data_IF_842098796470
#
_entry.id   IF_842098796470
#
_cell.length_a   1.000
_cell.length_b   1.000
_cell.length_c   1.000
_cell.angle_alpha   90.00
_cell.angle_beta   90.00
_cell.angle_gamma   90.00
#
_symmetry.space_group_name_H-M   'P 1'
#
loop_
_entity.id
_entity.type
_entity.pdbx_description
1 polymer ?
#
# COMPACT_ATOMS: atom_id res chain seq x y z
N UNK A 1 -3.61 -3.60 -2.97
CA UNK A 1 -5.24 -2.72 -3.20
C UNK A 1 -5.11 -1.51 -2.15
N UNK A 2 -5.95 -0.94 -3.43
CA UNK A 2 -5.49 0.71 -3.06
C UNK A 2 -6.86 1.57 -2.50
N UNK A 3 -7.02 2.34 -1.17
CA UNK A 3 -7.83 2.73 -0.69
C UNK A 3 -8.67 3.70 -1.75
N UNK A 4 -10.40 3.46 -1.16
CA UNK A 4 -11.26 4.63 -2.16
C UNK A 4 -11.79 5.71 -1.49
N UNK A 5 -12.54 6.51 -1.22
CA UNK A 5 -12.94 7.53 -0.85
C UNK A 5 -13.87 7.22 0.01
N UNK A 6 -14.78 6.18 0.07
CA UNK A 6 -15.78 5.58 1.48
C UNK A 6 -14.85 4.50 2.15
N UNK A 7 -13.89 4.59 1.85
CA UNK A 7 -13.06 3.49 2.81
C UNK A 7 -12.35 4.18 4.52
N UNK A 8 -13.17 3.60 5.59
CA UNK A 8 -12.44 3.86 6.69
C UNK A 8 -11.40 2.78 7.44
N UNK A 9 -11.04 3.46 8.34
CA UNK A 9 -9.42 2.35 8.93
C UNK A 9 -10.02 0.57 9.36
N UNK A 10 -11.28 0.27 9.21
CA UNK A 10 -11.54 -0.96 9.65
C UNK A 10 -11.76 -1.72 8.14
N UNK A 11 -12.14 -1.03 7.04
CA UNK A 11 -12.52 -1.69 5.64
C UNK A 11 -10.93 -2.44 5.42
N UNK A 12 -10.04 -1.15 5.58
CA UNK A 12 -8.90 -1.08 5.36
C UNK A 12 -8.04 -2.58 5.94
N UNK A 13 -7.72 -2.63 7.21
CA UNK A 13 -7.48 -3.33 8.35
C UNK A 13 -8.53 -4.78 7.58
N UNK A 14 -9.60 -5.11 7.52
CA UNK A 14 -10.61 -6.11 7.17
C UNK A 14 -9.45 -6.54 5.89
N UNK A 15 -9.37 -6.20 4.69
CA UNK A 15 -8.64 -6.81 3.53
C UNK A 15 -7.11 -7.27 3.96
N UNK A 16 -6.41 -6.38 5.25
CA UNK A 16 -5.31 -7.05 5.63
C UNK A 16 -5.39 -8.53 6.05
N UNK A 17 -6.18 -8.68 7.04
CA UNK A 17 -6.56 -10.33 7.53
C UNK A 17 -6.92 -10.86 6.52
N UNK A 18 -7.52 -10.10 5.42
CA UNK A 18 -7.66 -11.26 4.36
C UNK A 18 -6.86 -11.89 3.17
N UNK A 19 -5.90 -10.76 3.08
CA UNK A 19 -4.03 -10.92 2.92
C UNK A 19 -3.21 -12.32 3.53
N UNK A 20 -3.59 -11.49 4.82
CA UNK A 20 -2.56 -13.30 6.02
C UNK A 20 -3.67 -14.08 5.77
N UNK A 21 -4.62 -14.18 5.68
CA UNK A 21 -5.37 -15.41 5.65
C UNK A 21 -5.37 -15.96 4.77
N UNK A 22 -5.15 -15.63 2.99
CA UNK A 22 -4.76 -16.33 1.86
C UNK A 22 -3.19 -16.02 1.58
N UNK A 23 -2.25 -15.61 3.04
CA UNK A 23 -1.06 -15.98 2.45
C UNK A 23 -0.09 -16.34 1.70
N UNK A 24 -0.44 -15.09 0.65
CA UNK A 24 0.48 -15.49 -0.81
C UNK A 24 1.94 -14.91 -0.41
N UNK A 25 2.69 -15.50 -1.20
CA UNK A 25 4.14 -15.52 -1.39
C UNK A 25 4.66 -13.39 -1.32
N UNK A 26 3.63 -13.40 -2.02
CA UNK A 26 3.82 -11.69 -2.17
C UNK A 26 2.80 -11.30 -2.00
N UNK A 27 2.39 -10.04 -1.42
CA UNK A 27 1.73 -9.00 -1.72
C UNK A 27 1.90 -7.70 -1.27
N UNK A 28 1.06 -6.96 -1.88
CA UNK A 28 1.56 -5.24 -1.64
C UNK A 28 0.34 -4.37 -1.41
N UNK A 29 0.33 -3.98 -0.37
CA UNK A 29 -1.11 -2.68 -0.22
C UNK A 29 -0.22 -1.39 -0.37
N UNK A 30 -1.36 -0.69 -1.53
CA UNK A 30 -0.08 0.50 -2.05
C UNK A 30 -1.48 1.42 -1.85
N UNK A 31 -1.31 2.69 -1.44
CA UNK A 31 -2.15 4.08 -1.77
C UNK A 31 -2.24 4.36 -3.27
N UNK A 32 -3.67 5.11 -3.11
CA UNK A 32 -3.97 5.22 -4.38
C UNK A 32 -3.77 6.55 -5.37
N UNK A 33 -2.74 6.40 -6.00
CA UNK A 33 -2.27 7.78 -6.87
C UNK A 33 -3.21 7.52 -7.95
N UNK A 34 -4.15 8.80 -8.01
CA UNK A 34 -4.90 9.04 -8.79
C UNK A 34 -4.19 9.64 -9.96
N UNK A 35 -4.38 8.85 -11.29
CA UNK A 35 -3.59 8.79 -12.05
C UNK A 35 -4.22 10.00 -13.16
N UNK A 36 -3.92 11.38 -13.53
CA UNK A 36 -4.38 12.20 -14.70
C UNK A 36 -5.05 11.65 -15.35
N UNK A 37 -6.19 12.24 -15.97
CA UNK A 37 -7.15 11.86 -16.90
C UNK A 37 -8.06 10.72 -16.88
N UNK A 38 -7.53 9.87 -15.77
CA UNK A 38 -8.26 8.98 -14.74
C UNK A 38 -9.83 9.33 -14.42
N UNK A 39 -10.86 8.89 -13.92
CA UNK A 39 -12.03 9.11 -12.98
C UNK A 39 -11.92 9.59 -11.50
N UNK A 40 -11.30 8.71 -11.08
CA UNK A 40 -11.20 9.21 -9.99
C UNK A 40 -9.93 10.62 -9.67
N UNK A 41 -9.14 10.63 -10.48
CA UNK A 41 -8.42 12.18 -10.97
C UNK A 41 -9.09 13.41 -11.00
N UNK A 42 -10.25 13.01 -12.65
CA UNK A 42 -11.32 14.30 -12.21
C UNK A 42 -12.39 14.77 -11.43
N UNK A 43 -12.99 13.80 -10.71
CA UNK A 43 -13.71 13.36 -9.19
C UNK A 43 -13.02 14.41 -8.23
N UNK A 44 -11.66 13.83 -7.91
CA UNK A 44 -11.02 14.65 -7.39
C UNK A 44 -10.59 15.90 -7.16
N UNK A 45 -10.02 16.77 -8.62
CA UNK A 45 -10.30 17.59 -8.90
C UNK A 45 -10.83 18.43 -8.92
N UNK A 46 -12.26 18.30 -9.33
CA UNK A 46 -13.19 18.53 -9.04
C UNK A 46 -13.79 19.03 -7.70
N UNK A 47 -13.80 17.93 -6.70
CA UNK A 47 -14.00 18.06 -5.05
C UNK A 47 -12.85 18.52 -4.62
N UNK A 48 -12.05 19.10 -4.75
CA UNK A 48 -10.91 19.40 -4.07
C UNK A 48 -10.13 18.65 -3.06
N UNK A 49 -10.39 17.26 -3.47
CA UNK A 49 -10.14 15.60 -2.55
C UNK A 49 -8.21 15.91 -2.82
N UNK A 50 -7.75 16.13 -4.08
CA UNK A 50 -6.60 16.34 -4.46
C UNK A 50 -5.76 17.47 -3.59
N UNK A 51 -5.06 16.86 -2.31
CA UNK A 51 -4.18 18.17 -1.75
C UNK A 51 -2.67 18.16 -2.15
N UNK A 52 -1.88 17.54 -2.97
CA UNK A 52 -0.85 17.86 -3.83
C UNK A 52 -0.74 17.36 -4.75
N UNK A 53 -0.32 18.06 -6.04
CA UNK A 53 -0.08 17.79 -7.39
C UNK A 53 2.10 17.25 -7.65
N UNK A 54 2.70 17.39 -6.72
CA UNK A 54 4.13 16.58 -6.53
C UNK A 54 4.43 15.69 -6.84
N UNK A 55 4.63 15.51 -7.81
CA UNK A 55 5.43 14.33 -8.93
C UNK A 55 6.19 13.41 -7.93
N UNK A 56 7.18 13.71 -6.84
CA UNK A 56 7.65 12.65 -6.36
C UNK A 56 6.95 11.70 -5.40
N UNK A 57 5.77 12.47 -4.90
CA UNK A 57 5.08 11.93 -4.40
C UNK A 57 3.70 10.56 -5.21
N UNK A 58 4.41 10.61 -6.12
CA UNK A 58 3.47 9.75 -7.06
C UNK A 58 3.95 8.01 -7.51
N UNK A 59 4.17 7.38 -6.07
CA UNK A 59 4.74 6.38 -6.17
C UNK A 59 4.29 5.10 -5.80
N UNK A 60 2.78 5.50 -5.64
CA UNK A 60 1.76 4.36 -4.85
C UNK A 60 2.26 3.93 -3.29
N UNK A 61 3.02 4.93 -2.62
CA UNK A 61 4.29 4.68 -1.61
C UNK A 61 3.61 5.68 -0.52
N UNK A 62 3.30 7.09 -1.51
CA UNK A 62 2.71 8.21 -0.25
C UNK A 62 1.38 8.61 -0.85
N UNK A 63 0.10 9.19 -0.04
CA UNK A 63 -1.05 9.28 -0.75
C UNK A 63 -0.99 11.17 -0.78
N UNK A 64 -1.96 11.18 -1.71
CA UNK A 64 -1.89 12.76 -2.21
C UNK A 64 -3.72 13.29 -2.13
N UNK A 65 -4.13 12.06 -1.31
CA UNK A 65 -5.93 12.32 -1.57
C UNK A 65 -6.25 11.29 -0.49
N UNK A 66 -7.09 12.26 0.51
CA UNK A 66 -8.19 11.34 1.50
C UNK A 66 -8.67 10.53 0.99
N UNK A 67 -9.42 9.90 2.30
CA UNK A 67 -10.45 9.43 2.43
C UNK A 67 -11.58 10.48 2.72
N UNK A 68 -13.18 10.15 2.93
CA UNK A 68 -13.68 10.38 3.75
C UNK A 68 -13.36 10.73 5.04
N UNK A 69 -12.87 9.69 5.63
CA UNK A 69 -12.70 9.03 6.90
C UNK A 69 -11.11 9.50 7.63
N UNK A 70 -10.14 9.55 6.72
CA UNK A 70 -9.21 9.61 6.88
C UNK A 70 -8.36 10.37 6.37
N UNK A 71 -7.23 11.12 6.77
CA UNK A 71 -6.41 11.86 6.21
C UNK A 71 -4.87 11.17 5.25
N UNK A 72 -4.61 11.83 4.55
CA UNK A 72 -3.32 11.16 3.79
C UNK A 72 -2.35 10.51 4.87
N UNK A 73 -1.97 11.41 5.54
CA UNK A 73 -1.08 10.83 6.63
C UNK A 73 -1.55 9.14 7.70
N UNK A 74 -2.79 8.93 7.91
CA UNK A 74 -3.38 8.16 8.48
C UNK A 74 -3.24 7.12 7.81
N UNK A 75 -3.67 7.16 6.44
CA UNK A 75 -3.75 5.90 5.16
C UNK A 75 -2.07 5.43 4.97
N UNK A 76 -1.24 6.70 5.08
CA UNK A 76 0.21 6.37 4.90
C UNK A 76 0.40 5.43 6.57
N UNK A 77 0.37 5.62 7.54
CA UNK A 77 0.72 5.03 8.66
C UNK A 77 -0.18 3.19 8.60
N UNK A 78 -1.20 3.67 8.14
CA UNK A 78 -2.09 2.12 7.99
C UNK A 78 -1.45 0.89 6.66
N UNK A 79 -1.14 1.72 5.56
CA UNK A 79 -0.23 0.91 4.72
C UNK A 79 0.86 0.35 4.93
N UNK A 80 1.77 1.21 5.82
CA UNK A 80 3.09 1.43 6.17
C UNK A 80 3.01 -0.04 7.14
N UNK A 81 2.04 -0.15 8.01
CA UNK A 81 1.79 -0.77 9.17
C UNK A 81 1.55 -2.11 8.69
N UNK A 82 1.12 -2.13 7.13
CA UNK A 82 0.13 -3.66 6.79
C UNK A 82 1.55 -4.22 5.94
N UNK A 83 2.22 -3.61 5.35
CA UNK A 83 3.89 -3.86 4.70
C UNK A 83 4.36 -4.34 5.66
N UNK A 84 4.77 -3.82 6.59
CA UNK A 84 5.71 -4.23 7.70
C UNK A 84 5.33 -5.15 8.36
N UNK A 85 3.94 -5.44 9.08
CA UNK A 85 3.30 -6.49 9.63
C UNK A 85 3.40 -7.89 8.54
N UNK A 86 3.26 -7.60 7.00
CA UNK A 86 3.01 -8.90 5.76
C UNK A 86 4.59 -9.31 5.52
N UNK A 87 5.60 -8.50 5.42
CA UNK A 87 7.10 -8.70 4.91
C UNK A 87 8.00 -9.43 5.86
N UNK A 88 7.62 -9.23 7.57
CA UNK A 88 8.02 -9.70 8.58
C UNK A 88 8.03 -11.08 9.07
N UNK A 89 6.96 -11.45 8.46
CA UNK A 89 6.17 -13.01 9.28
C UNK A 89 7.39 -14.32 9.09
N UNK A 90 8.12 -14.69 10.33
CA UNK A 90 8.91 -15.53 9.79
C UNK A 90 8.70 -16.86 9.12
N UNK A 91 7.56 -17.54 8.83
CA UNK A 91 7.09 -18.69 7.76
C UNK A 91 7.53 -18.12 6.75
N UNK A 92 6.83 -16.87 6.61
CA UNK A 92 6.62 -16.30 4.89
C UNK A 92 8.29 -15.68 4.87
N UNK A 93 9.37 -15.44 5.55
CA UNK A 93 10.44 -15.46 5.08
C UNK A 93 11.27 -16.04 4.84
N UNK A 94 11.17 -17.44 5.29
CA UNK A 94 11.42 -19.01 5.20
C UNK A 94 11.16 -19.40 4.02
N UNK A 95 9.80 -19.28 3.58
CA UNK A 95 9.59 -19.87 2.50
C UNK A 95 9.86 -19.11 1.16
N UNK A 96 10.17 -17.92 1.26
CA UNK A 96 10.63 -17.29 0.13
C UNK A 96 11.99 -16.67 -0.35
N UNK A 97 12.53 -17.32 1.01
CA UNK A 97 14.09 -17.01 0.46
C UNK A 97 14.81 -18.49 0.60
N UNK A 98 14.50 -19.62 1.60
CA UNK A 98 14.63 -21.14 1.56
C UNK A 98 13.86 -22.17 0.62
N UNK A 99 12.62 -21.83 0.36
CA UNK A 99 11.78 -22.86 -0.05
C UNK A 99 11.67 -22.27 -1.84
N UNK A 100 11.30 -23.46 -2.47
CA UNK A 100 11.90 -23.16 -3.88
C UNK A 100 10.26 -21.99 -4.60
N UNK A 101 10.88 -21.20 -4.38
CA UNK A 101 10.06 -20.02 -5.48
C UNK A 101 10.67 -18.96 -6.64
N UNK A 102 9.69 -18.43 -7.38
CA UNK A 102 10.50 -17.79 -8.83
C UNK A 102 11.13 -17.02 -7.98
N UNK A 103 12.26 -16.67 -8.82
CA UNK A 103 13.47 -15.67 -8.70
C UNK A 103 12.81 -14.57 -8.70
N UNK A 104 12.34 -13.86 -9.13
CA UNK A 104 10.98 -13.07 -9.35
C UNK A 104 10.54 -12.31 -7.69
N UNK A 105 9.99 -13.61 -7.45
CA UNK A 105 8.84 -13.48 -6.32
C UNK A 105 10.05 -13.31 -5.13
N UNK A 106 11.34 -13.74 -4.98
CA UNK A 106 12.44 -13.62 -3.99
C UNK A 106 12.64 -12.04 -3.68
N UNK A 107 12.98 -11.50 -4.70
CA UNK A 107 13.59 -10.60 -5.75
C UNK A 107 12.62 -8.99 -4.91
N UNK A 108 11.73 -9.51 -5.23
CA UNK A 108 10.17 -8.29 -4.86
C UNK A 108 10.36 -8.37 -3.42
N UNK A 109 10.10 -9.38 -2.51
CA UNK A 109 10.26 -9.76 -1.02
C UNK A 109 11.02 -9.30 -0.55
N UNK A 110 12.72 -9.45 -1.13
CA UNK A 110 14.12 -8.66 -0.60
C UNK A 110 14.04 -7.12 -0.63
N UNK A 111 13.48 -6.53 -2.04
CA UNK A 111 13.09 -5.13 -2.31
C UNK A 111 11.83 -4.61 -0.87
N UNK A 112 11.11 -5.33 -0.47
CA UNK A 112 10.47 -4.94 0.02
C UNK A 112 10.28 -4.43 1.45
N UNK A 113 11.44 -5.49 1.54
CA UNK A 113 11.94 -6.01 3.50
C UNK A 113 12.85 -4.91 3.42
N UNK A 114 13.86 -4.69 1.95
CA UNK A 114 14.84 -3.45 2.52
C UNK A 114 14.62 -1.73 2.25
N UNK A 115 13.13 -1.76 1.63
CA UNK A 115 12.56 -0.25 1.45
C UNK A 115 11.10 -0.40 2.21
N UNK A 116 11.37 -1.14 3.33
CA UNK A 116 10.63 -0.35 4.76
C UNK A 116 10.73 1.04 5.07
N UNK A 117 11.78 1.57 4.88
CA UNK A 117 12.47 2.64 5.27
C UNK A 117 11.90 4.02 4.28
N UNK A 118 11.70 3.27 3.05
CA UNK A 118 10.84 4.17 1.73
C UNK A 118 9.78 4.78 2.96
N UNK A 119 8.53 3.89 2.93
CA UNK A 119 7.55 4.37 3.44
C UNK A 119 7.16 5.34 4.47
N UNK A 120 8.26 5.62 5.33
CA UNK A 120 8.59 6.61 6.43
C UNK A 120 8.63 8.35 6.09
N UNK A 121 9.11 8.52 5.06
CA UNK A 121 9.28 9.74 4.03
C UNK A 121 7.95 10.10 4.07
#
# INVERSE_FOLDING_TARGET
MAPNWEDDAEKIKSRFRAVEEIDPDVAVTMLLTPMPGTQVWRQGMKQNRIESLDLEKWDALHSIMPTRHLSTKELGELCQRANREFFSRPHRIERNRNGYTSPFVRLKFETWQSSAHLVNA
#
